data_IF_665357538548
#
_entry.id   IF_665357538548
#
_cell.length_a   1.000
_cell.length_b   1.000
_cell.length_c   1.000
_cell.angle_alpha   90.00
_cell.angle_beta   90.00
_cell.angle_gamma   90.00
#
_symmetry.space_group_name_H-M   'P 1'
#
loop_
_entity.id
_entity.type
_entity.pdbx_description
1 polymer ?
#
# COMPACT_ATOMS: atom_id res chain seq x y z
N UNK A 1 30.59 20.95 12.19
CA UNK A 1 32.23 19.64 12.67
C UNK A 1 30.65 18.21 12.94
N UNK A 2 30.30 18.08 14.19
CA UNK A 2 29.97 16.89 14.51
C UNK A 2 27.94 16.99 13.92
N UNK A 3 28.07 17.28 13.84
CA UNK A 3 26.45 17.98 13.77
C UNK A 3 26.11 17.99 12.20
N UNK A 4 26.97 18.40 11.27
CA UNK A 4 27.41 17.94 9.88
C UNK A 4 27.83 16.32 9.64
N UNK A 5 28.50 15.61 10.27
CA UNK A 5 29.12 14.42 10.24
C UNK A 5 27.81 13.75 10.81
N UNK A 6 26.63 13.83 12.00
CA UNK A 6 25.58 13.14 12.11
C UNK A 6 24.24 13.22 10.84
N UNK A 7 24.39 14.47 10.38
CA UNK A 7 23.50 14.77 9.25
C UNK A 7 24.10 14.01 7.94
N UNK A 8 25.24 13.98 7.36
CA UNK A 8 25.46 13.10 6.74
C UNK A 8 25.14 11.66 6.34
N UNK A 9 25.50 11.23 7.57
CA UNK A 9 25.51 9.43 8.27
C UNK A 9 24.16 9.14 8.25
N UNK A 10 23.79 10.20 8.87
CA UNK A 10 21.75 10.47 8.65
C UNK A 10 21.41 10.17 7.41
N UNK A 11 21.57 11.22 6.46
CA UNK A 11 21.33 10.95 5.05
C UNK A 11 21.27 9.70 4.54
N UNK A 12 22.68 9.16 4.40
CA UNK A 12 23.53 8.31 3.88
C UNK A 12 22.49 6.68 4.22
N UNK A 13 22.30 6.72 5.71
CA UNK A 13 21.37 5.28 6.43
C UNK A 13 19.98 5.66 6.06
N UNK A 14 19.43 6.94 5.73
CA UNK A 14 17.95 6.51 6.02
C UNK A 14 17.81 6.70 3.98
N UNK A 15 18.56 6.74 3.37
CA UNK A 15 18.53 6.40 1.77
C UNK A 15 18.07 4.46 1.77
N UNK A 16 18.50 3.98 2.87
CA UNK A 16 18.46 2.76 2.63
C UNK A 16 17.49 2.24 3.98
N UNK A 17 16.23 2.83 4.58
CA UNK A 17 15.62 2.17 5.59
C UNK A 17 14.34 2.42 4.79
N UNK A 18 13.65 1.55 4.66
CA UNK A 18 12.33 0.89 4.63
C UNK A 18 11.57 1.77 3.63
N UNK A 19 11.22 1.50 2.44
CA UNK A 19 10.36 1.70 1.66
C UNK A 19 9.33 0.84 2.04
N UNK A 20 8.52 1.76 2.88
CA UNK A 20 7.14 1.14 3.22
C UNK A 20 6.47 0.64 2.45
N UNK A 21 5.83 -0.73 1.75
CA UNK A 21 5.86 -1.70 0.89
C UNK A 21 4.44 -0.82 -0.02
N UNK A 22 4.71 0.12 -0.82
CA UNK A 22 3.85 0.88 -1.69
C UNK A 22 2.71 -0.01 -1.88
N UNK A 23 1.35 0.72 -1.01
CA UNK A 23 0.33 -0.22 -0.89
C UNK A 23 0.08 -0.46 -2.51
N UNK A 24 0.01 -1.39 -3.45
CA UNK A 24 -0.81 -1.36 -4.75
C UNK A 24 -1.84 -0.57 -5.21
N UNK A 25 -2.46 -0.03 -4.51
CA UNK A 25 -3.16 1.00 -4.36
C UNK A 25 -2.65 2.67 -4.13
N UNK A 26 -2.19 2.83 -4.13
CA UNK A 26 -1.86 4.01 -4.02
C UNK A 26 -0.54 5.00 -5.11
N UNK A 27 -1.50 5.68 -5.31
CA UNK A 27 -0.92 6.97 -6.14
C UNK A 27 0.10 7.61 -5.67
N UNK A 28 1.07 8.49 -6.86
CA UNK A 28 1.69 9.65 -6.39
C UNK A 28 1.20 10.69 -5.76
N UNK A 29 -0.15 11.15 -6.50
CA UNK A 29 -0.61 12.27 -5.57
C UNK A 29 -0.77 12.07 -4.28
N UNK A 30 -1.16 11.07 -3.86
CA UNK A 30 -1.51 10.51 -2.48
C UNK A 30 0.06 10.92 -1.54
N UNK A 31 1.00 10.34 -2.05
CA UNK A 31 2.17 10.23 -1.59
C UNK A 31 2.59 11.83 -1.26
N UNK A 32 2.37 12.70 -2.33
CA UNK A 32 2.84 14.33 -2.00
C UNK A 32 1.65 14.69 -1.30
N UNK A 33 0.78 14.58 -1.21
CA UNK A 33 -0.42 14.91 0.16
C UNK A 33 0.24 14.67 1.24
N UNK A 34 0.25 13.45 1.43
CA UNK A 34 1.26 12.83 2.81
C UNK A 34 2.30 13.78 3.44
N UNK A 35 3.24 13.89 2.22
CA UNK A 35 4.43 15.07 2.31
C UNK A 35 4.17 16.43 2.72
N UNK A 36 3.00 17.08 1.58
CA UNK A 36 2.30 18.49 1.97
C UNK A 36 1.73 18.43 3.49
N UNK A 37 0.67 17.08 4.16
CA UNK A 37 0.48 17.30 5.21
C UNK A 37 1.57 17.53 6.41
N UNK A 38 3.15 16.42 6.18
CA UNK A 38 3.78 16.63 6.97
C UNK A 38 4.82 17.76 7.16
N UNK A 39 4.77 18.95 6.58
CA UNK A 39 5.32 20.15 5.74
C UNK A 39 4.33 20.84 6.82
N UNK A 40 2.96 20.70 6.82
CA UNK A 40 1.92 21.41 7.44
C UNK A 40 1.48 21.33 8.90
N UNK A 41 2.82 20.82 10.15
CA UNK A 41 1.89 20.01 10.96
C UNK A 41 1.69 21.13 12.06
N UNK A 42 2.70 22.13 12.05
CA UNK A 42 2.24 23.61 12.77
C UNK A 42 0.92 24.33 12.51
N UNK A 43 0.21 24.03 11.30
CA UNK A 43 -0.85 24.80 10.58
C UNK A 43 -2.36 23.75 10.81
N UNK A 44 -2.94 23.85 11.85
CA UNK A 44 -4.03 23.14 12.03
C UNK A 44 -4.88 22.88 11.62
N UNK A 45 -5.19 24.43 10.62
CA UNK A 45 -6.67 24.10 9.58
C UNK A 45 -6.22 23.42 7.89
N UNK A 46 -5.22 23.82 7.97
CA UNK A 46 -4.64 23.58 6.19
C UNK A 46 -4.23 21.80 6.77
N UNK A 47 -3.72 21.77 8.21
CA UNK A 47 -3.63 19.46 8.18
C UNK A 47 -4.29 19.39 7.90
N UNK A 48 -5.43 19.85 8.98
CA UNK A 48 -6.75 18.91 8.48
C UNK A 48 -7.71 18.94 7.60
N UNK A 49 -7.83 20.03 6.81
CA UNK A 49 -8.12 20.07 5.03
C UNK A 49 -6.58 19.47 4.42
N UNK A 50 -5.91 19.25 4.33
CA UNK A 50 -5.15 17.92 3.23
C UNK A 50 -5.13 16.47 4.05
N UNK A 51 -5.41 16.36 5.24
CA UNK A 51 -6.14 15.05 5.90
C UNK A 51 -7.31 14.13 5.77
N UNK A 52 -8.14 15.76 5.47
CA UNK A 52 -9.68 15.29 4.76
C UNK A 52 -9.42 14.66 3.28
N UNK A 53 -8.52 15.40 2.43
CA UNK A 53 -8.49 15.42 1.18
C UNK A 53 -7.46 13.98 0.85
N UNK A 54 -6.52 13.65 1.98
CA UNK A 54 -6.09 12.22 2.00
C UNK A 54 -6.90 11.05 2.16
N UNK A 55 -7.73 11.12 2.83
CA UNK A 55 -8.86 9.96 3.26
C UNK A 55 -9.53 10.08 2.12
N UNK A 56 -9.94 10.87 1.32
CA UNK A 56 -10.77 10.88 0.24
C UNK A 56 -10.59 10.18 -1.12
N UNK A 57 -9.33 10.82 -1.59
CA UNK A 57 -8.25 10.06 -2.13
C UNK A 57 -7.77 8.62 -2.07
N UNK A 58 -7.41 8.22 -0.96
CA UNK A 58 -7.55 6.86 -0.68
C UNK A 58 -8.57 6.10 -0.38
N UNK A 59 -9.67 6.82 -0.14
CA UNK A 59 -10.96 5.63 -0.55
C UNK A 59 -10.87 5.52 -1.99
N UNK A 60 -10.81 6.91 -2.94
CA UNK A 60 -11.20 6.38 -4.33
C UNK A 60 -10.32 5.62 -4.96
N UNK A 61 -9.06 5.74 -4.89
CA UNK A 61 -7.66 4.71 -5.28
C UNK A 61 -8.04 3.22 -4.90
N UNK A 62 -8.66 3.17 -3.51
CA UNK A 62 -8.56 1.83 -3.04
C UNK A 62 -9.37 0.88 -3.82
N UNK A 63 -10.62 2.01 -4.49
CA UNK A 63 -12.34 1.04 -4.86
C UNK A 63 -12.11 1.20 -6.13
N UNK A 64 -11.45 2.38 -6.99
CA UNK A 64 -10.71 2.27 -8.09
C UNK A 64 -9.76 0.59 -8.52
N UNK A 65 -8.80 0.81 -7.70
CA UNK A 65 -7.76 -0.54 -7.70
C UNK A 65 -8.60 -2.07 -7.45
N UNK A 66 -9.57 -2.00 -6.25
CA UNK A 66 -10.24 -3.11 -6.72
C UNK A 66 -11.61 -3.35 -7.57
N UNK A 67 -11.94 -2.34 -8.11
CA UNK A 67 -13.13 -2.97 -9.34
C UNK A 67 -12.03 -2.98 -10.34
N UNK A 68 -10.92 -2.36 -10.48
CA UNK A 68 -10.32 -3.55 -11.73
C UNK A 68 -9.63 -4.48 -11.53
N UNK A 69 -9.31 -4.83 -10.15
CA UNK A 69 -8.96 -5.98 -9.92
C UNK A 69 -10.38 -7.23 -10.45
N UNK A 70 -10.92 -6.60 -9.94
CA UNK A 70 -12.71 -7.64 -10.01
C UNK A 70 -12.85 -7.69 -11.49
N UNK A 71 -12.82 -6.45 -12.21
CA UNK A 71 -13.17 -6.56 -13.88
C UNK A 71 -11.82 -7.78 -14.63
N UNK A 72 -10.52 -7.48 -14.09
CA UNK A 72 -9.56 -8.82 -14.52
C UNK A 72 -9.96 -9.77 -14.25
N UNK A 73 -10.33 -10.42 -12.95
CA UNK A 73 -10.74 -11.48 -12.62
C UNK A 73 -11.98 -12.14 -13.25
N UNK A 74 -12.99 -11.36 -13.22
CA UNK A 74 -14.41 -11.47 -14.34
C UNK A 74 -13.63 -11.87 -15.91
N UNK A 75 -12.67 -11.22 -16.91
CA UNK A 75 -12.62 -11.46 -17.35
C UNK A 75 -11.42 -12.50 -17.82
N UNK A 76 -10.43 -12.58 -16.91
CA UNK A 76 -9.70 -14.33 -17.15
C UNK A 76 -10.87 -15.36 -16.89
N UNK A 77 -11.85 -15.58 -16.10
CA UNK A 77 -12.60 -16.12 -15.72
C UNK A 77 -13.04 -16.81 -16.99
N UNK A 78 -13.58 -15.96 -17.76
CA UNK A 78 -13.93 -16.55 -19.21
C UNK A 78 -13.23 -17.43 -19.63
N UNK A 79 -12.41 -17.91 -19.71
CA UNK A 79 -11.08 -18.12 -20.23
C UNK A 79 -10.71 -19.53 -19.11
N UNK A 80 -10.68 -19.29 -17.74
CA UNK A 80 -10.49 -20.28 -17.13
C UNK A 80 -11.25 -20.08 -15.92
N UNK A 81 -12.28 -21.16 -15.35
CA UNK A 81 -13.28 -20.90 -14.46
C UNK A 81 -12.38 -21.51 -13.11
N UNK A 82 -12.08 -22.21 -13.57
CA UNK A 82 -10.91 -22.55 -11.93
C UNK A 82 -10.16 -21.44 -11.46
N UNK A 83 -9.42 -20.21 -12.09
CA UNK A 83 -8.34 -19.63 -11.94
C UNK A 83 -9.12 -18.14 -10.61
N UNK A 84 -10.51 -18.27 -10.19
CA UNK A 84 -11.28 -16.96 -9.84
C UNK A 84 -10.71 -17.83 -8.49
N UNK A 85 -10.60 -18.31 -7.60
CA UNK A 85 -10.50 -18.96 -6.46
C UNK A 85 -9.35 -17.99 -6.26
N UNK A 86 -8.11 -18.67 -6.91
CA UNK A 86 -6.57 -18.62 -6.64
C UNK A 86 -6.67 -16.97 -6.39
N UNK A 87 -7.10 -16.51 -7.69
CA UNK A 87 -6.81 -14.93 -8.16
C UNK A 87 -7.59 -14.16 -6.20
N UNK A 88 -8.92 -14.23 -6.47
CA UNK A 88 -9.44 -14.45 -4.86
C UNK A 88 -8.24 -14.32 -3.97
N UNK A 89 -7.96 -15.41 -3.34
CA UNK A 89 -7.00 -15.75 -2.25
C UNK A 89 -5.60 -15.25 -2.60
N UNK A 90 -4.97 -15.08 -3.82
CA UNK A 90 -3.63 -14.07 -3.92
C UNK A 90 -4.20 -12.58 -3.91
N UNK A 91 -5.53 -12.17 -4.45
CA UNK A 91 -5.68 -10.72 -4.34
C UNK A 91 -5.93 -10.50 -2.67
N UNK A 92 -6.65 -10.90 -1.89
CA UNK A 92 -6.71 -11.28 -0.02
C UNK A 92 -5.60 -11.73 0.77
N UNK A 93 -4.65 -12.08 0.58
CA UNK A 93 -3.42 -12.28 0.81
C UNK A 93 -3.36 -13.45 1.53
N UNK A 94 -4.62 -14.60 1.58
CA UNK A 94 -5.41 -15.76 2.27
C UNK A 94 -3.62 -16.58 2.59
N UNK A 95 -3.08 -16.86 2.57
CA UNK A 95 -1.99 -18.10 3.30
C UNK A 95 -3.04 -19.36 3.05
N UNK A 96 -2.84 -20.23 2.17
CA UNK A 96 -3.05 -21.63 1.62
C UNK A 96 -2.75 -22.31 3.35
N UNK A 97 -3.87 -22.71 4.24
CA UNK A 97 -3.25 -23.27 5.31
C UNK A 97 -2.19 -24.86 4.61
N UNK A 98 -1.41 -24.68 5.59
CA UNK A 98 -0.59 -25.94 5.55
C UNK A 98 -1.23 -27.16 6.30
N UNK A 99 -2.03 -28.16 5.34
CA UNK A 99 -2.42 -29.50 6.14
C UNK A 99 -1.24 -29.54 6.55
N UNK A 100 -1.12 -29.87 8.09
CA UNK A 100 -0.54 -30.91 8.29
C UNK A 100 -0.82 -31.78 8.37
N UNK A 101 -0.10 -32.87 7.26
CA UNK A 101 -0.70 -34.51 7.51
C UNK A 101 -0.19 -35.31 8.67
N UNK A 102 -1.22 -36.00 8.79
CA UNK A 102 -1.21 -36.70 9.96
C UNK A 102 -0.07 -37.82 9.67
N UNK A 103 0.67 -37.49 10.52
CA UNK A 103 1.89 -38.49 10.37
C UNK A 103 1.37 -39.77 11.28
N UNK A 104 1.23 -40.65 9.95
CA UNK A 104 1.07 -42.34 10.00
C UNK A 104 2.08 -42.76 10.69
N UNK A 105 1.59 -43.37 12.01
CA UNK A 105 2.48 -44.58 12.37
C UNK A 105 2.86 -45.51 12.17
#
# INVERSE_FOLDING_TARGET
>A
MLKESIQQTSKELTHTTCQRIKKKWMTEDILELMENRRKNKHNKAEYDRINKEIRQKCKTAKEEWLNEKCKQIETEHKENPKSIYENVDNLLGRRKRTTTGCLKS
#
